data_IF_636890020825
#
_entry.id   IF_636890020825
#
_cell.length_a   1.000
_cell.length_b   1.000
_cell.length_c   1.000
_cell.angle_alpha   90.00
_cell.angle_beta   90.00
_cell.angle_gamma   90.00
#
_symmetry.space_group_name_H-M   'P 1'
#
loop_
_entity.id
_entity.type
_entity.pdbx_description
1 polymer ?
#
# COMPACT_ATOMS: atom_id res chain seq x y z
N UNK A 1 -3.89 -81.64 -8.26
CA UNK A 1 -2.47 -80.51 -8.20
C UNK A 1 -2.99 -79.23 -8.56
N UNK A 2 -3.35 -78.27 -8.02
CA UNK A 2 -4.13 -76.99 -8.10
C UNK A 2 -3.04 -76.01 -7.53
N UNK A 3 -2.64 -75.16 -8.17
CA UNK A 3 -1.72 -73.72 -8.47
C UNK A 3 -2.17 -72.67 -8.19
N UNK A 4 -2.45 -72.57 -6.78
CA UNK A 4 -3.31 -70.64 -6.46
C UNK A 4 -1.98 -70.11 -6.89
N UNK A 5 -2.78 -69.15 -7.91
CA UNK A 5 -1.64 -67.97 -8.19
C UNK A 5 -1.99 -66.75 -7.31
N UNK A 6 -1.17 -66.07 -6.44
CA UNK A 6 -1.29 -65.40 -5.62
C UNK A 6 -0.90 -63.56 -6.32
N UNK A 7 -1.66 -62.65 -6.50
CA UNK A 7 -1.59 -61.57 -7.01
C UNK A 7 -1.32 -60.83 -6.39
N UNK A 8 -0.16 -60.13 -6.23
CA UNK A 8 0.40 -59.02 -4.84
C UNK A 8 -0.63 -57.79 -5.64
N UNK A 9 -1.06 -57.26 -4.74
CA UNK A 9 -1.70 -55.75 -5.55
C UNK A 9 -1.16 -54.96 -4.47
N UNK A 10 -0.25 -53.82 -5.31
CA UNK A 10 0.53 -53.13 -4.45
C UNK A 10 -0.58 -51.76 -4.14
N UNK A 11 -1.00 -51.56 -3.18
CA UNK A 11 -1.64 -49.81 -2.84
C UNK A 11 -0.73 -49.01 -2.96
N UNK A 12 -0.99 -48.12 -3.44
CA UNK A 12 0.06 -46.46 -4.00
C UNK A 12 -0.71 -46.03 -2.83
N UNK A 13 -0.69 -45.47 -1.56
CA UNK A 13 -0.73 -44.37 -0.61
C UNK A 13 -0.30 -43.06 -1.21
N UNK A 14 -0.85 -42.27 -1.70
CA UNK A 14 -1.04 -41.00 -1.77
C UNK A 14 -1.14 -40.02 -0.68
N UNK A 15 0.37 -39.83 -0.19
CA UNK A 15 0.30 -39.27 0.71
C UNK A 15 0.21 -37.52 1.06
N UNK A 16 -0.79 -37.59 1.01
CA UNK A 16 -1.20 -35.52 0.89
C UNK A 16 -0.18 -34.69 2.12
N UNK A 17 0.86 -34.48 1.69
CA UNK A 17 1.53 -33.66 2.42
C UNK A 17 0.90 -32.08 2.75
N UNK A 18 0.29 -32.03 3.73
CA UNK A 18 -0.63 -31.15 4.09
C UNK A 18 0.74 -29.73 4.47
N UNK A 19 1.22 -28.87 3.39
CA UNK A 19 1.49 -27.69 3.16
C UNK A 19 0.95 -26.80 4.06
N UNK A 20 1.93 -26.24 5.12
CA UNK A 20 1.02 -25.49 5.84
C UNK A 20 1.39 -24.17 5.44
N UNK A 21 0.86 -23.53 4.54
CA UNK A 21 0.98 -22.04 4.29
C UNK A 21 0.89 -21.32 5.20
N UNK A 22 2.32 -21.15 5.45
CA UNK A 22 2.37 -20.20 6.27
C UNK A 22 1.81 -18.57 5.39
N UNK A 23 1.06 -18.03 6.01
CA UNK A 23 0.66 -16.42 5.54
C UNK A 23 1.79 -15.83 5.02
N UNK A 24 1.75 -15.22 4.05
CA UNK A 24 2.74 -14.61 3.09
C UNK A 24 3.54 -13.12 4.30
N UNK A 25 4.49 -13.29 5.25
CA UNK A 25 5.06 -11.74 5.50
C UNK A 25 5.74 -10.86 4.68
N UNK A 26 4.58 -9.48 4.45
CA UNK A 26 5.12 -8.56 3.74
C UNK A 26 6.10 -7.78 4.38
N UNK A 27 7.64 -7.55 4.22
CA UNK A 27 8.12 -6.27 4.74
C UNK A 27 7.58 -5.10 4.81
N UNK A 28 7.64 -4.23 5.87
CA UNK A 28 6.78 -2.76 5.60
C UNK A 28 7.41 -1.84 4.23
N UNK A 29 8.63 -1.83 4.84
CA UNK A 29 10.06 -1.64 3.26
C UNK A 29 10.18 -3.20 2.74
N UNK A 30 9.75 -3.35 1.27
CA UNK A 30 9.02 -3.87 0.16
C UNK A 30 10.59 -3.96 -0.82
N UNK A 31 11.38 -5.01 -0.58
CA UNK A 31 12.77 -4.93 -1.35
C UNK A 31 12.06 -5.13 -2.82
N UNK A 32 12.49 -3.94 -4.08
CA UNK A 32 12.35 -4.79 -5.34
C UNK A 32 12.51 -6.38 -5.53
N UNK A 33 13.71 -6.89 -4.92
CA UNK A 33 13.86 -8.29 -5.26
C UNK A 33 12.98 -8.93 -4.53
N UNK A 34 13.07 -8.63 -3.23
CA UNK A 34 11.88 -9.43 -2.75
C UNK A 34 10.36 -9.68 -3.06
N UNK A 35 10.32 -8.75 -4.26
CA UNK A 35 8.83 -8.41 -4.78
C UNK A 35 9.17 -9.68 -5.98
N UNK A 36 10.21 -9.61 -6.50
CA UNK A 36 10.23 -10.55 -7.97
C UNK A 36 10.78 -11.54 -7.45
N UNK A 37 10.64 -12.04 -6.11
CA UNK A 37 11.23 -13.30 -5.77
C UNK A 37 9.85 -14.09 -5.69
N UNK A 38 8.04 -13.47 -4.90
CA UNK A 38 7.19 -13.50 -4.23
C UNK A 38 6.08 -13.07 -5.14
N UNK A 39 6.52 -12.57 -6.42
CA UNK A 39 5.41 -12.29 -7.60
C UNK A 39 4.20 -13.02 -7.61
N UNK A 40 4.44 -14.37 -7.88
CA UNK A 40 3.64 -15.68 -7.77
C UNK A 40 2.52 -16.02 -7.03
N UNK A 41 3.14 -15.58 -5.29
CA UNK A 41 2.12 -15.85 -4.45
C UNK A 41 1.09 -15.48 -4.60
N UNK A 42 -0.15 -16.61 -4.19
CA UNK A 42 -1.26 -16.62 -4.39
C UNK A 42 -2.55 -15.42 -3.73
N UNK A 43 -1.55 -15.27 -2.32
CA UNK A 43 -1.91 -14.25 -1.39
C UNK A 43 -1.61 -13.02 -1.17
N UNK A 44 -0.84 -12.76 -2.34
CA UNK A 44 0.30 -11.43 -2.71
C UNK A 44 -0.77 -10.27 -3.30
N UNK A 45 -1.43 -9.12 -3.21
CA UNK A 45 -2.01 -8.16 -3.82
C UNK A 45 -0.92 -7.02 -3.74
N UNK A 46 -1.09 -6.67 -5.30
CA UNK A 46 -0.54 -5.09 -5.53
C UNK A 46 -0.98 -4.27 -6.14
N UNK A 47 -0.79 -3.00 -5.52
CA UNK A 47 -1.16 -1.81 -6.19
C UNK A 47 -0.45 -0.66 -6.10
N UNK A 48 -0.78 -0.22 -7.38
CA UNK A 48 0.03 0.76 -8.16
C UNK A 48 -0.84 2.18 -8.19
N UNK A 49 -0.14 2.92 -7.26
CA UNK A 49 -0.68 4.26 -7.06
C UNK A 49 -0.26 5.46 -8.32
N UNK A 50 -1.01 5.85 -9.17
CA UNK A 50 -1.07 6.53 -10.72
C UNK A 50 -2.12 6.82 -11.16
N UNK A 51 -1.83 7.40 -12.59
CA UNK A 51 -3.07 7.88 -13.29
C UNK A 51 -3.66 5.95 -14.44
N UNK A 52 -4.81 5.76 -14.31
CA UNK A 52 -4.96 4.92 -15.33
C UNK A 52 -4.63 4.82 -16.73
N UNK A 53 -3.98 5.85 -17.44
CA UNK A 53 -3.32 5.88 -18.79
C UNK A 53 -1.88 5.33 -18.56
N UNK A 54 -1.32 5.72 -17.89
CA UNK A 54 -0.32 5.77 -17.48
C UNK A 54 0.40 4.24 -16.82
N UNK A 55 -0.50 3.68 -15.94
CA UNK A 55 -0.70 2.30 -15.82
C UNK A 55 -1.23 1.52 -16.78
N UNK A 56 -2.35 1.70 -17.76
CA UNK A 56 -2.10 1.00 -19.09
C UNK A 56 -1.63 0.77 -20.10
N UNK A 57 -1.07 2.14 -20.39
CA UNK A 57 0.13 2.20 -21.66
C UNK A 57 1.63 1.93 -21.25
N UNK A 58 2.18 2.75 -19.96
CA UNK A 58 3.11 2.56 -19.40
C UNK A 58 3.80 1.57 -18.88
N UNK A 59 3.27 0.55 -19.07
CA UNK A 59 3.34 -0.81 -18.30
C UNK A 59 3.29 -1.15 -16.99
N UNK A 60 3.16 -2.19 -16.17
CA UNK A 60 2.97 -2.25 -14.75
C UNK A 60 3.23 -3.47 -14.23
N UNK A 61 3.43 -3.34 -12.95
CA UNK A 61 3.87 -4.84 -11.77
C UNK A 61 2.87 -5.68 -12.25
N UNK A 62 2.82 -7.01 -13.25
CA UNK A 62 2.46 -8.05 -13.26
C UNK A 62 1.06 -8.22 -12.23
N UNK A 63 -0.19 -8.64 -12.37
CA UNK A 63 -1.24 -8.95 -11.35
C UNK A 63 -1.43 -7.61 -10.62
N UNK A 64 -0.77 -6.69 -10.79
CA UNK A 64 -1.09 -5.22 -9.75
C UNK A 64 -2.32 -4.65 -10.60
N UNK A 65 -3.15 -3.59 -9.33
CA UNK A 65 -4.21 -3.11 -9.63
C UNK A 65 -3.80 -1.44 -9.50
N UNK A 66 -4.52 -1.16 -10.51
CA UNK A 66 -4.22 1.14 -10.22
C UNK A 66 -5.33 1.43 -9.69
N UNK A 67 -4.95 2.07 -8.65
CA UNK A 67 -5.40 3.24 -7.57
C UNK A 67 -4.69 4.94 -7.83
N UNK A 68 -5.85 5.75 -7.05
CA UNK A 68 -5.01 6.82 -7.50
C UNK A 68 -5.19 7.61 -5.98
N UNK A 69 -4.36 8.82 -5.61
CA UNK A 69 -4.70 9.63 -4.39
C UNK A 69 -6.42 9.90 -3.43
N UNK A 70 -6.88 10.24 -4.83
CA UNK A 70 -8.28 10.78 -4.97
C UNK A 70 -9.32 9.89 -4.31
N UNK A 71 -9.09 8.76 -4.61
CA UNK A 71 -9.99 7.62 -4.70
C UNK A 71 -10.31 7.32 -3.24
N UNK A 72 -9.39 7.76 -2.05
CA UNK A 72 -9.24 7.17 -0.74
C UNK A 72 -9.93 8.57 0.06
N UNK A 73 -10.21 9.32 -0.35
CA UNK A 73 -10.25 11.08 0.61
C UNK A 73 -12.25 11.79 -0.16
N UNK A 74 -12.44 12.18 1.00
CA UNK A 74 -13.57 13.16 0.82
C UNK A 74 -13.46 14.36 1.22
N UNK A 75 -14.49 15.46 1.00
CA UNK A 75 -14.54 16.64 1.34
C UNK A 75 -15.42 16.67 2.23
N UNK A 76 -15.43 17.25 3.37
CA UNK A 76 -16.27 17.29 4.68
C UNK A 76 -17.49 18.83 4.28
N UNK A 77 -18.07 18.79 5.26
CA UNK A 77 -19.13 19.95 4.40
C UNK A 77 -18.20 21.57 4.84
N UNK A 78 -17.44 21.25 5.59
CA UNK A 78 -16.47 22.68 5.54
C UNK A 78 -15.47 23.04 4.52
N UNK A 79 -15.33 21.74 3.61
CA UNK A 79 -14.53 21.93 2.27
C UNK A 79 -13.55 21.27 3.26
N UNK A 80 -13.31 20.84 4.33
CA UNK A 80 -12.00 20.09 4.49
C UNK A 80 -11.61 18.40 3.99
N UNK A 81 -10.43 18.58 3.75
CA UNK A 81 -10.05 16.98 2.70
C UNK A 81 -10.25 16.15 4.21
N UNK A 82 -11.06 15.10 3.96
CA UNK A 82 -10.89 13.55 5.37
C UNK A 82 -10.65 12.74 4.26
N UNK A 83 -10.58 11.44 5.16
CA UNK A 83 -10.68 10.08 4.63
C UNK A 83 -11.97 9.93 4.40
N UNK A 84 -12.33 8.64 3.81
CA UNK A 84 -13.78 8.20 3.60
C UNK A 84 -14.29 7.50 4.82
N UNK A 85 -15.32 7.09 5.00
CA UNK A 85 -15.95 6.00 5.90
C UNK A 85 -15.22 5.01 6.12
N UNK A 86 -15.27 4.50 7.25
CA UNK A 86 -14.72 2.89 7.21
C UNK A 86 -15.67 2.03 6.44
N UNK A 87 -16.87 2.20 6.13
CA UNK A 87 -17.90 1.60 5.47
C UNK A 87 -17.30 1.99 3.86
N UNK A 88 -17.34 3.00 3.33
CA UNK A 88 -16.81 3.05 2.07
C UNK A 88 -15.30 2.90 2.04
N UNK A 89 -14.07 2.89 2.69
CA UNK A 89 -12.67 2.35 2.51
C UNK A 89 -12.97 0.93 2.43
N UNK A 90 -13.46 0.22 3.33
CA UNK A 90 -13.46 -1.60 2.88
C UNK A 90 -14.18 -1.80 1.96
N UNK A 91 -14.64 -1.30 1.23
CA UNK A 91 -15.95 -1.51 0.05
C UNK A 91 -14.74 -1.27 -1.28
N UNK A 92 -13.84 -0.26 -0.97
CA UNK A 92 -13.00 0.16 -1.65
C UNK A 92 -11.98 -0.85 -2.08
N UNK A 93 -11.21 -1.17 -0.66
CA UNK A 93 -10.38 -1.88 -0.66
C UNK A 93 -10.94 -3.70 -0.93
N UNK A 94 -12.04 -4.06 -0.55
CA UNK A 94 -12.32 -5.30 -1.77
C UNK A 94 -12.42 -5.22 -3.15
N UNK A 95 -12.62 -4.16 -3.95
CA UNK A 95 -12.86 -3.72 -5.40
C UNK A 95 -11.68 -3.91 -5.99
N UNK A 96 -10.63 -3.74 -5.04
CA UNK A 96 -9.02 -3.84 -5.55
C UNK A 96 -8.61 -5.57 -5.25
N UNK A 97 -9.44 -6.13 -5.01
CA UNK A 97 -9.03 -7.56 -5.02
C UNK A 97 -9.02 -8.32 -3.54
N UNK A 98 -8.98 -7.51 -2.88
CA UNK A 98 -8.05 -7.70 -1.94
C UNK A 98 -9.33 -8.59 -0.36
N UNK A 99 -8.41 -9.61 -0.22
CA UNK A 99 -8.96 -10.28 0.83
C UNK A 99 -8.35 -10.34 2.51
N UNK A 100 -9.16 -10.29 3.26
CA UNK A 100 -8.43 -10.21 4.65
C UNK A 100 -6.82 -10.94 4.92
N UNK A 101 -6.63 -11.68 4.60
CA UNK A 101 -5.29 -12.77 4.56
C UNK A 101 -4.42 -12.25 3.65
N UNK A 102 -4.37 -11.25 2.96
CA UNK A 102 -3.68 -11.65 1.84
C UNK A 102 -2.28 -10.09 2.14
N UNK A 103 -1.12 -10.91 1.88
CA UNK A 103 -0.28 -9.64 1.80
C UNK A 103 -0.58 -8.43 0.92
N UNK A 104 0.05 -7.58 0.84
CA UNK A 104 -0.08 -6.16 0.28
C UNK A 104 1.04 -5.09 -0.11
N UNK A 105 1.18 -5.55 -1.03
CA UNK A 105 2.42 -4.42 -1.56
C UNK A 105 1.90 -2.78 -2.53
N UNK A 106 2.23 -2.03 -1.98
CA UNK A 106 2.16 -0.47 -2.35
C UNK A 106 3.01 0.19 -3.45
N UNK A 107 2.65 0.35 -4.37
CA UNK A 107 4.17 1.22 -4.87
C UNK A 107 3.52 2.62 -6.15
N UNK A 108 4.51 3.74 -6.32
CA UNK A 108 4.05 4.34 -7.15
C UNK A 108 5.00 4.29 -8.48
N UNK A 109 4.14 4.94 -9.42
CA UNK A 109 5.10 4.82 -11.18
C UNK A 109 5.97 6.15 -11.01
N UNK A 110 6.04 7.21 -10.90
CA UNK A 110 6.80 7.81 -10.82
C UNK A 110 7.61 9.30 -9.87
N UNK A 111 7.91 10.04 -9.99
CA UNK A 111 8.45 11.40 -9.03
C UNK A 111 7.33 11.87 -9.17
N UNK A 112 6.10 11.60 -9.22
CA UNK A 112 4.72 12.80 -8.94
C UNK A 112 4.69 12.66 -7.23
N UNK A 113 4.52 13.90 -6.81
CA UNK A 113 4.02 14.22 -5.36
C UNK A 113 2.89 13.61 -4.86
N UNK A 114 1.84 13.32 -5.92
CA UNK A 114 0.86 13.33 -5.59
C UNK A 114 0.55 11.06 -5.65
N UNK A 115 1.45 11.01 -6.35
CA UNK A 115 1.11 9.08 -6.32
C UNK A 115 2.13 8.69 -5.63
N UNK A 116 3.29 9.60 -4.78
CA UNK A 116 4.36 9.22 -3.68
C UNK A 116 2.97 8.98 -2.70
N UNK A 117 2.90 10.47 -2.08
CA UNK A 117 2.09 10.51 -1.30
C UNK A 117 0.75 9.98 -1.27
N UNK A 118 0.21 9.28 -2.39
CA UNK A 118 -0.94 8.63 -2.05
C UNK A 118 -0.93 7.26 -1.98
N UNK A 119 0.36 6.95 -2.04
CA UNK A 119 1.30 5.00 -1.95
C UNK A 119 1.50 5.26 0.05
N UNK A 120 1.87 6.16 0.65
CA UNK A 120 2.27 5.85 1.87
C UNK A 120 0.57 6.46 2.71
N UNK A 121 -0.38 7.55 1.92
CA UNK A 121 -1.26 7.63 2.43
C UNK A 121 -2.14 5.95 2.78
N UNK A 122 -2.60 5.68 1.51
CA UNK A 122 -2.81 3.94 1.51
C UNK A 122 -2.26 2.95 2.81
N UNK A 123 -1.25 3.31 2.45
CA UNK A 123 -0.41 2.27 3.51
C UNK A 123 -1.17 2.62 4.92
N UNK A 124 -0.85 3.63 5.38
CA UNK A 124 -1.24 4.44 6.62
C UNK A 124 -2.50 3.83 6.75
N UNK A 125 -3.82 4.35 5.57
CA UNK A 125 -5.02 3.71 5.29
C UNK A 125 -5.53 2.14 6.32
N UNK A 126 -4.40 1.18 5.47
CA UNK A 126 -4.06 -0.03 5.59
C UNK A 126 -4.29 -0.59 7.29
N UNK A 127 -3.11 0.12 8.05
CA UNK A 127 -3.01 0.21 9.35
C UNK A 127 -4.33 1.07 9.90
N UNK A 128 -4.50 1.95 9.33
CA UNK A 128 -5.94 2.51 10.45
C UNK A 128 -7.11 1.21 10.19
N UNK A 129 -7.29 0.59 9.43
CA UNK A 129 -8.26 -0.14 9.39
C UNK A 129 -7.96 -1.83 9.52
N UNK A 130 -6.80 -2.11 10.48
CA UNK A 130 -6.30 -2.85 11.51
C UNK A 130 -5.38 -4.21 10.50
N UNK A 131 -5.17 -3.73 9.29
CA UNK A 131 -4.63 -4.52 8.12
C UNK A 131 -3.02 -3.97 8.27
N UNK A 132 -1.80 -4.88 8.73
CA UNK A 132 -0.97 -4.55 9.07
C UNK A 132 0.11 -5.03 8.24
N UNK A 133 -0.53 -6.53 7.68
CA UNK A 133 0.65 -7.32 6.57
C UNK A 133 0.35 -6.29 5.26
N UNK A 134 0.96 -5.22 5.05
CA UNK A 134 1.43 -4.79 3.92
C UNK A 134 2.71 -3.91 3.81
N UNK A 135 2.96 -3.48 2.96
CA UNK A 135 4.30 -2.56 2.80
C UNK A 135 4.20 -1.89 1.17
N UNK A 136 5.36 -0.75 1.82
CA UNK A 136 5.37 -0.32 0.47
C UNK A 136 7.01 -0.94 -0.67
N UNK A 137 7.01 -0.61 -1.56
CA UNK A 137 8.15 -0.73 -2.24
C UNK A 137 8.95 0.07 -2.83
N UNK A 138 10.31 -0.16 -1.79
CA UNK A 138 11.26 0.77 -2.01
C UNK A 138 11.93 0.79 -3.54
N UNK A 139 11.72 2.31 -3.89
CA UNK A 139 12.00 3.12 -5.00
C UNK A 139 11.01 2.77 -6.14
N UNK A 140 9.83 2.20 -5.64
CA UNK A 140 8.57 2.25 -6.49
C UNK A 140 8.52 1.28 -7.81
N UNK A 141 8.28 1.91 -8.70
CA UNK A 141 8.25 1.19 -10.30
C UNK A 141 9.68 1.58 -10.87
N UNK A 142 10.50 2.34 -10.60
CA UNK A 142 11.83 2.47 -11.03
C UNK A 142 12.81 0.98 -10.21
N UNK A 143 12.74 0.86 -9.11
CA UNK A 143 13.21 -0.10 -8.10
C UNK A 143 13.10 -1.29 -8.81
N UNK A 144 11.51 -1.82 -9.19
CA UNK A 144 10.75 -2.88 -9.73
C UNK A 144 12.00 -3.01 -11.09
N UNK A 145 11.94 -1.94 -12.19
CA UNK A 145 12.89 -2.29 -13.38
C UNK A 145 13.91 -2.06 -13.00
N UNK A 146 14.87 -1.60 -12.15
CA UNK A 146 16.18 -1.42 -11.72
C UNK A 146 16.63 -2.96 -11.38
N UNK A 147 15.58 -4.26 -11.05
CA UNK A 147 15.69 -5.27 -10.15
C UNK A 147 14.92 -6.28 -11.26
N UNK A 148 15.18 -5.93 -13.11
CA UNK A 148 14.68 -6.56 -13.74
C UNK A 148 13.58 -7.19 -13.58
N UNK A 149 12.26 -7.03 -13.00
CA UNK A 149 11.43 -7.50 -12.45
C UNK A 149 10.38 -7.54 -14.29
N UNK A 150 9.67 -8.64 -14.59
CA UNK A 150 8.66 -8.92 -15.37
C UNK A 150 7.46 -7.58 -15.56
N UNK A 151 7.11 -7.29 -16.74
CA UNK A 151 6.49 -5.98 -17.34
C UNK A 151 5.03 -6.74 -17.36
N UNK A 152 3.81 -6.11 -17.39
CA UNK A 152 2.47 -6.00 -17.92
C UNK A 152 1.83 -5.09 -18.29
N UNK A 153 1.28 -5.25 -19.40
CA UNK A 153 0.32 -4.01 -19.87
C UNK A 153 -1.01 -3.95 -19.74
N UNK A 154 -1.80 -3.15 -20.14
CA UNK A 154 -3.24 -3.22 -19.93
C UNK A 154 -4.24 -2.91 -18.62
N UNK A 155 -5.48 -3.80 -18.39
CA UNK A 155 -5.79 -3.68 -17.08
C UNK A 155 -6.59 -4.79 -16.79
N UNK A 156 -6.08 -4.79 -15.00
CA UNK A 156 -6.26 -6.22 -14.22
C UNK A 156 -7.69 -5.53 -13.74
N UNK A 157 -8.65 -6.25 -13.43
CA UNK A 157 -9.63 -6.59 -12.87
C UNK A 157 -9.73 -7.78 -11.97
N UNK A 158 -9.95 -7.58 -11.00
CA UNK A 158 -9.41 -8.91 -10.08
C UNK A 158 -10.81 -9.17 -9.55
N UNK A 159 -11.69 -10.02 -9.06
CA UNK A 159 -13.00 -10.48 -7.98
C UNK A 159 -12.88 -9.69 -7.09
N UNK A 160 -14.05 -9.19 -6.61
CA UNK A 160 -14.11 -8.40 -5.29
C UNK A 160 -13.71 -9.32 -4.32
N UNK A 161 -12.89 -8.87 -3.37
CA UNK A 161 -12.18 -9.48 -2.03
C UNK A 161 -13.31 -9.57 -0.84
N UNK A 162 -12.39 -10.32 0.01
CA UNK A 162 -13.45 -10.31 1.07
C UNK A 162 -13.03 -9.55 2.60
N UNK A 163 -11.82 -8.30 1.74
CA UNK A 163 -11.68 -7.81 3.54
C UNK A 163 -12.55 -7.26 4.17
N UNK A 164 -11.82 -7.45 5.45
CA UNK A 164 -12.73 -6.60 6.83
C UNK A 164 -12.19 -5.85 7.70
N UNK A 165 -12.42 -4.52 7.77
CA UNK A 165 -12.15 -3.55 8.74
C UNK A 165 -12.31 -3.77 9.63
N UNK A 166 -11.11 -3.25 10.82
CA UNK A 166 -11.10 -3.47 12.10
C UNK A 166 -10.37 -2.19 12.70
N UNK A 167 -11.27 -0.96 12.81
CA UNK A 167 -9.86 0.06 12.93
C UNK A 167 -9.84 0.17 14.27
N UNK A 168 -8.66 0.99 13.95
CA UNK A 168 -7.80 1.05 15.25
C UNK A 168 -7.29 3.00 15.37
N UNK A 169 -8.81 3.82 15.34
CA UNK A 169 -9.47 5.06 15.46
C UNK A 169 -8.08 5.85 16.31
N UNK A 170 -6.97 4.91 17.10
CA UNK A 170 -5.98 5.79 17.87
C UNK A 170 -4.43 6.02 16.85
N UNK A 171 -4.50 5.79 15.63
CA UNK A 171 -3.96 6.22 14.38
C UNK A 171 -4.48 7.24 13.99
N UNK A 172 -5.38 7.99 14.14
CA UNK A 172 -5.85 9.59 14.06
C UNK A 172 -6.02 10.46 15.03
N UNK A 173 -5.90 11.66 15.10
CA UNK A 173 -6.39 12.41 15.80
C UNK A 173 -7.16 13.82 15.27
N UNK A 174 -8.19 14.18 16.11
CA UNK A 174 -8.76 15.41 15.78
C UNK A 174 -8.14 16.93 15.97
N UNK A 175 -8.93 17.56 15.62
CA UNK A 175 -8.57 19.13 15.93
C UNK A 175 -8.60 19.05 17.67
N UNK A 176 -9.37 18.85 17.83
CA UNK A 176 -9.88 19.36 18.91
C UNK A 176 -9.18 18.89 20.20
N UNK A 177 -8.38 17.36 19.55
CA UNK A 177 -7.56 16.52 20.34
C UNK A 177 -6.20 16.95 20.90
N UNK A 178 -5.78 17.55 19.60
CA UNK A 178 -4.29 17.81 19.11
C UNK A 178 -4.53 19.32 19.73
N UNK A 179 -5.05 19.44 19.81
CA UNK A 179 -5.23 21.13 21.36
C UNK A 179 -4.92 20.96 22.49
N UNK A 180 -5.44 20.35 23.21
CA UNK A 180 -5.39 19.85 24.23
C UNK A 180 -4.06 19.34 24.28
N UNK A 181 -3.61 18.37 23.84
CA UNK A 181 -2.13 17.55 24.24
C UNK A 181 -0.71 18.27 23.69
N UNK A 182 -0.77 19.08 22.28
CA UNK A 182 -0.25 19.64 21.73
C UNK A 182 1.18 20.21 22.58
N UNK A 183 1.06 20.55 23.71
CA UNK A 183 2.36 21.29 24.70
C UNK A 183 3.16 19.72 24.94
N UNK A 184 2.67 18.82 25.38
CA UNK A 184 2.85 17.58 25.80
C UNK A 184 3.52 16.53 25.31
N UNK A 185 3.68 16.76 23.71
CA UNK A 185 4.65 16.00 22.81
C UNK A 185 4.68 16.69 21.51
N UNK A 186 6.19 16.40 20.90
CA UNK A 186 6.23 16.64 19.90
C UNK A 186 6.19 16.64 18.51
N UNK A 187 5.32 17.42 18.12
CA UNK A 187 4.90 17.82 16.71
C UNK A 187 5.60 17.96 15.75
N UNK A 188 5.56 16.75 15.00
CA UNK A 188 6.38 16.78 13.66
C UNK A 188 5.61 16.97 12.33
N UNK A 189 5.78 18.66 12.01
CA UNK A 189 4.97 18.76 10.24
C UNK A 189 6.05 17.97 8.96
N UNK A 190 4.97 16.84 8.44
CA UNK A 190 6.20 16.37 7.31
C UNK A 190 5.63 17.15 5.70
N UNK A 191 5.45 18.61 5.99
CA UNK A 191 5.45 19.01 4.67
C UNK A 191 6.99 19.44 4.22
N UNK A 192 7.00 20.43 3.21
CA UNK A 192 7.80 20.78 2.52
C UNK A 192 8.69 22.00 3.28
N UNK A 193 10.12 22.35 3.42
CA UNK A 193 10.07 22.80 4.58
C UNK A 193 9.63 24.45 4.05
N UNK A 194 9.38 24.59 2.70
CA UNK A 194 9.03 26.26 2.56
C UNK A 194 7.20 26.14 2.72
N UNK A 195 6.42 25.26 3.12
CA UNK A 195 5.49 25.25 3.58
C UNK A 195 5.06 25.44 5.32
N UNK A 196 6.58 24.83 6.12
CA UNK A 196 6.20 24.85 7.42
C UNK A 196 7.15 26.21 7.43
N UNK A 197 7.75 27.15 6.93
CA UNK A 197 8.20 28.40 6.89
C UNK A 197 7.31 29.42 6.75
N UNK A 198 6.03 28.78 6.15
CA UNK A 198 4.97 29.89 5.50
C UNK A 198 5.32 30.47 4.42
N UNK A 199 6.19 30.48 3.30
CA UNK A 199 6.54 30.68 1.94
C UNK A 199 5.92 30.26 1.22
N UNK A 200 5.71 28.81 1.14
CA UNK A 200 4.49 28.89 0.38
C UNK A 200 3.19 27.46 0.92
N UNK A 201 2.47 27.69 0.36
CA UNK A 201 1.14 26.16 0.82
C UNK A 201 0.68 25.14 -0.19
N UNK A 202 0.53 24.24 0.32
CA UNK A 202 -0.42 23.79 -0.41
C UNK A 202 -1.92 24.25 -1.03
N UNK A 203 -2.59 24.04 -2.36
CA UNK A 203 -3.70 24.56 -2.71
C UNK A 203 -4.93 24.52 -1.81
N UNK A 204 -4.92 23.30 -0.92
CA UNK A 204 -6.17 22.87 0.20
C UNK A 204 -6.09 23.33 1.22
N UNK A 205 -5.09 24.30 1.49
CA UNK A 205 -4.28 25.15 2.94
C UNK A 205 -5.00 25.98 3.05
N UNK A 206 -5.89 26.67 4.43
CA UNK A 206 -6.63 28.17 3.99
C UNK A 206 -5.45 29.20 4.45
N UNK A 207 -4.47 28.76 5.56
CA UNK A 207 -3.19 29.55 6.19
C UNK A 207 -2.22 28.89 5.18
N UNK A 208 -1.36 30.31 5.53
CA UNK A 208 0.15 29.94 5.49
C UNK A 208 1.03 29.20 7.12
N UNK A 209 2.06 28.82 6.56
CA UNK A 209 2.53 28.75 8.11
C UNK A 209 2.60 27.05 9.06
N UNK A 210 2.60 27.10 10.03
CA UNK A 210 2.22 25.80 11.20
C UNK A 210 1.92 25.91 12.02
N UNK A 211 1.68 24.51 12.26
CA UNK A 211 1.31 24.48 14.04
C UNK A 211 2.17 25.17 14.98
N UNK A 212 1.91 25.86 16.26
CA UNK A 212 3.01 26.42 16.70
C UNK A 212 3.48 25.64 17.77
N UNK A 213 4.79 25.89 17.76
CA UNK A 213 5.15 24.25 18.60
C UNK A 213 6.01 22.87 17.67
N UNK A 214 5.63 22.98 16.31
CA UNK A 214 5.60 22.22 15.57
C UNK A 214 7.27 22.07 15.67
N UNK A 215 7.79 20.91 14.51
CA UNK A 215 9.43 21.05 14.12
C UNK A 215 9.25 20.61 12.62
N UNK A 216 10.45 21.02 12.14
CA UNK A 216 9.97 20.39 10.56
C UNK A 216 11.17 19.06 10.33
N UNK A 217 10.33 18.35 9.44
CA UNK A 217 10.81 17.29 9.09
C UNK A 217 10.54 17.03 7.71
N UNK A 218 10.44 17.60 6.62
CA UNK A 218 10.11 17.18 5.15
C UNK A 218 10.38 15.79 5.05
N UNK A 219 9.52 15.45 4.11
CA UNK A 219 9.07 13.82 4.19
C UNK A 219 10.25 13.51 2.99
N UNK A 220 10.36 14.44 1.69
CA UNK A 220 11.40 13.71 0.80
C UNK A 220 12.85 13.77 1.55
N UNK A 221 12.93 14.42 3.17
CA UNK A 221 14.12 14.19 3.32
C UNK A 221 14.24 12.57 3.89
N UNK A 222 13.44 11.94 3.95
CA UNK A 222 13.27 10.35 3.99
C UNK A 222 13.56 9.39 2.86
N UNK A 223 12.77 9.93 1.68
CA UNK A 223 13.15 9.21 0.66
C UNK A 223 14.52 9.41 -0.58
N UNK A 224 14.56 7.32 -0.50
CA UNK A 224 15.50 7.18 -1.26
C UNK A 224 15.73 7.83 -2.40
N UNK A 225 16.62 8.18 -3.33
CA UNK A 225 16.54 8.09 -4.47
C UNK A 225 17.41 6.78 -5.45
N UNK A 226 17.17 6.67 -6.37
CA UNK A 226 17.97 5.94 -7.45
C UNK A 226 18.97 6.52 -7.59
N UNK A 227 19.93 5.76 -8.49
CA UNK A 227 21.29 6.40 -8.96
C UNK A 227 21.19 7.72 -10.25
N UNK A 228 20.29 7.92 -10.52
CA UNK A 228 19.80 8.81 -11.42
C UNK A 228 19.23 9.89 -11.16
N UNK A 229 18.53 9.76 -9.94
CA UNK A 229 17.82 10.83 -9.04
C UNK A 229 16.63 11.13 -8.74
N UNK A 230 15.87 9.79 -9.57
CA UNK A 230 14.63 9.73 -9.26
C UNK A 230 13.86 8.66 -7.79
N UNK A 231 13.09 9.34 -7.05
CA UNK A 231 12.22 9.11 -6.05
C UNK A 231 12.09 7.37 -6.17
#
# INVERSE_FOLDING_TARGET
MSSIKFTTMLSFTLLLMSTSSFALSVPSSVKPQWLVDNLHQPDLAIIEISDEVGYMFDGHIPGSVVSNKGAWRDIDNDGAIVRLSIKKLAERIRKLGINNNDGVVIYYKGDNTDEILGTFYLYWLFHLLGHTNVGVLDEGWYGWLNANGPVEEGSNEPPVGDFVARPLLSLEISTDELSKIRKHYLLVDGRPASHFKGLTKFQANSRYGRIPGSVSQPWRDYMRKTIDGRW
#
